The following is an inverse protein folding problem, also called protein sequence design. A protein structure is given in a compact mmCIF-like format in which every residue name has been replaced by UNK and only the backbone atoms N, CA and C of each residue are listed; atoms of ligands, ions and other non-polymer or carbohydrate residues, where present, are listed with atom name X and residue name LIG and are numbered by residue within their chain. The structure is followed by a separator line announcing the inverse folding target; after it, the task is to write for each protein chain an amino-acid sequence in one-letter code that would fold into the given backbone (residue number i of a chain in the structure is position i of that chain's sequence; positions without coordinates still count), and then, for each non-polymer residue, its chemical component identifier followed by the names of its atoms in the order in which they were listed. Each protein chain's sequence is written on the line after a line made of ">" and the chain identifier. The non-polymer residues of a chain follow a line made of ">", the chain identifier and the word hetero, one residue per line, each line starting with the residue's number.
data_IF_397405725582
#
_entry.id   IF_397405725582
#
_cell.length_a   1.000
_cell.length_b   1.000
_cell.length_c   1.000
_cell.angle_alpha   90.00
_cell.angle_beta   90.00
_cell.angle_gamma   90.00
#
_symmetry.space_group_name_H-M   'P 1'
#
loop_
_entity.id
_entity.type
_entity.pdbx_description
1 polymer ?
#
# COMPACT_ATOMS: atom_id res chain seq x y z
N UNK A 1 -5.48 -26.65 -9.04
CA UNK A 1 -5.06 -26.38 -8.01
C UNK A 1 -6.07 -24.61 -7.34
N UNK A 2 -6.15 -24.74 -6.16
CA UNK A 2 -6.95 -23.70 -5.75
C UNK A 2 -5.69 -22.51 -6.33
N UNK A 3 -6.37 -21.08 -6.85
CA UNK A 3 -5.67 -19.88 -6.67
C UNK A 3 -6.19 -18.56 -5.43
N UNK A 4 -5.60 -18.48 -5.03
CA UNK A 4 -5.94 -17.31 -4.17
C UNK A 4 -5.05 -16.42 -4.23
N UNK A 5 -5.98 -14.88 -4.51
CA UNK A 5 -5.29 -13.56 -4.56
C UNK A 5 -5.26 -13.36 -3.17
N UNK A 6 -4.04 -12.60 -2.66
CA UNK A 6 -4.02 -11.18 -1.73
C UNK A 6 -4.43 -10.18 -2.32
N UNK A 7 -5.71 -9.41 -2.42
CA UNK A 7 -6.17 -8.32 -3.06
C UNK A 7 -6.01 -6.87 -1.86
N UNK A 8 -5.29 -6.98 -0.86
CA UNK A 8 -5.17 -6.01 0.24
C UNK A 8 -4.93 -4.75 -0.33
N UNK A 9 -4.44 -4.83 -1.14
CA UNK A 9 -3.60 -3.46 -2.12
C UNK A 9 -4.75 -2.97 -3.10
N UNK A 10 -5.21 -3.51 -3.55
CA UNK A 10 -6.06 -3.30 -4.62
C UNK A 10 -7.70 -2.74 -4.12
N UNK A 11 -8.04 -3.57 -3.10
CA UNK A 11 -9.46 -3.75 -2.65
C UNK A 11 -10.57 -3.91 -3.59
N UNK A 12 -11.48 -4.58 -2.54
CA UNK A 12 -12.67 -4.85 -3.69
C UNK A 12 -13.10 -3.86 -4.48
N UNK A 13 -12.60 -2.41 -4.16
CA UNK A 13 -12.97 -1.36 -5.05
C UNK A 13 -12.14 -1.37 -5.94
N UNK A 14 -10.97 -1.44 -6.32
CA UNK A 14 -10.26 -1.22 -7.75
C UNK A 14 -10.19 -2.73 -8.50
N UNK A 15 -9.95 -3.76 -7.63
CA UNK A 15 -10.21 -5.21 -8.30
C UNK A 15 -10.54 -6.53 -7.54
N UNK A 16 -11.44 -6.64 -8.41
CA UNK A 16 -12.41 -8.21 -7.73
C UNK A 16 -11.92 -9.51 -8.49
N UNK A 17 -10.79 -9.93 -8.03
CA UNK A 17 -10.05 -11.48 -8.30
C UNK A 17 -11.14 -12.24 -8.46
N UNK A 18 -12.27 -12.81 -7.60
CA UNK A 18 -13.27 -13.32 -7.97
C UNK A 18 -14.00 -13.18 -9.45
N UNK A 19 -13.94 -12.27 -10.03
CA UNK A 19 -14.54 -12.13 -10.85
C UNK A 19 -13.83 -12.03 -12.46
N UNK A 20 -12.51 -12.61 -12.18
CA UNK A 20 -11.56 -12.85 -13.23
C UNK A 20 -10.84 -14.56 -12.86
N UNK A 21 -11.53 -14.91 -11.80
CA UNK A 21 -10.56 -16.46 -11.96
C UNK A 21 -10.09 -16.47 -11.06
N UNK A 22 -9.95 -16.20 -9.41
CA UNK A 22 -9.42 -16.55 -8.42
C UNK A 22 -10.62 -17.16 -7.30
N UNK A 23 -9.91 -18.18 -6.64
CA UNK A 23 -10.95 -19.54 -5.81
C UNK A 23 -11.24 -18.60 -4.47
N UNK A 24 -10.12 -17.77 -4.16
CA UNK A 24 -10.08 -17.47 -2.71
C UNK A 24 -9.89 -16.08 -2.99
N UNK A 25 -10.59 -14.90 -2.67
CA UNK A 25 -9.59 -13.56 -2.43
C UNK A 25 -9.38 -13.39 -0.23
N UNK A 26 -8.10 -13.05 -0.19
CA UNK A 26 -7.81 -12.83 1.18
C UNK A 26 -7.77 -11.15 0.94
N UNK A 27 -8.15 -10.66 2.34
CA UNK A 27 -7.54 -9.12 2.60
C UNK A 27 -6.76 -9.22 4.20
N UNK A 28 -6.23 -8.22 4.21
CA UNK A 28 -5.98 -7.49 5.82
C UNK A 28 -6.86 -6.63 6.06
N UNK A 29 -7.66 -6.51 6.81
CA UNK A 29 -8.66 -5.61 7.04
C UNK A 29 -8.37 -4.75 8.04
N UNK A 30 -7.10 -4.97 8.46
CA UNK A 30 -5.99 -3.56 9.09
C UNK A 30 -6.09 -2.23 8.43
N UNK A 31 -5.81 -3.01 6.55
CA UNK A 31 -5.58 -1.85 5.90
C UNK A 31 -6.82 -1.05 5.20
N UNK A 32 -6.74 -0.83 3.99
CA UNK A 32 -7.34 0.21 3.51
C UNK A 32 -9.34 -0.44 3.75
N UNK A 33 -9.61 -1.74 4.32
CA UNK A 33 -10.87 -1.81 4.72
C UNK A 33 -11.05 -1.33 5.92
N UNK A 34 -9.96 -1.70 6.90
CA UNK A 34 -10.36 -0.71 8.49
C UNK A 34 -10.61 1.07 8.04
N UNK A 35 -9.43 1.28 7.51
CA UNK A 35 -9.10 2.73 6.99
C UNK A 35 -8.89 3.51 8.03
N UNK A 36 -8.82 3.02 9.51
CA UNK A 36 -8.14 4.01 10.48
C UNK A 36 -7.29 3.77 11.36
N UNK A 37 -6.39 2.81 11.20
CA UNK A 37 -5.27 2.52 11.86
C UNK A 37 -5.57 2.16 13.49
N UNK A 38 -7.29 1.40 14.07
CA UNK A 38 -7.58 1.64 14.81
C UNK A 38 -8.24 -0.27 15.13
N UNK A 39 -7.66 -1.28 14.27
CA UNK A 39 -8.00 -2.70 14.33
C UNK A 39 -7.44 -3.17 13.64
N UNK A 40 -6.82 -4.77 14.05
CA UNK A 40 -6.35 -5.79 13.20
C UNK A 40 -7.17 -6.78 12.94
N UNK A 41 -6.95 -7.43 12.01
CA UNK A 41 -7.87 -8.49 11.31
C UNK A 41 -7.58 -8.39 9.77
N UNK A 42 -7.79 -10.22 9.47
CA UNK A 42 -8.05 -10.44 8.24
C UNK A 42 -9.70 -11.26 7.79
N UNK A 43 -9.70 -11.26 6.40
CA UNK A 43 -10.97 -11.55 6.16
C UNK A 43 -10.35 -12.33 4.59
N UNK A 44 -10.90 -13.50 4.72
CA UNK A 44 -10.74 -14.85 3.47
C UNK A 44 -12.91 -15.02 2.90
N UNK A 45 -12.87 -14.46 1.53
CA UNK A 45 -13.55 -14.91 0.33
C UNK A 45 -13.56 -15.66 -0.62
N UNK A 46 -14.74 -16.95 -0.63
CA UNK A 46 -14.72 -17.98 -1.41
C UNK A 46 -15.58 -17.55 -2.40
N UNK A 47 -15.07 -18.39 -3.71
CA UNK A 47 -16.08 -18.04 -4.83
C UNK A 47 -17.39 -19.57 -4.47
N UNK A 48 -16.68 -20.51 -4.23
CA UNK A 48 -17.71 -21.32 -4.19
C UNK A 48 -18.10 -21.71 -2.74
N UNK A 49 -19.22 -22.31 -2.79
CA UNK A 49 -19.81 -22.53 -0.84
C UNK A 49 -18.59 -23.44 -0.20
N UNK A 50 -18.49 -24.51 -1.12
CA UNK A 50 -17.98 -25.75 -0.60
C UNK A 50 -16.41 -25.35 -0.01
N UNK A 51 -15.85 -24.43 -0.72
CA UNK A 51 -14.44 -24.12 -0.24
C UNK A 51 -14.95 -22.94 1.02
N UNK A 52 -15.77 -22.12 1.27
CA UNK A 52 -16.10 -21.28 2.42
C UNK A 52 -16.67 -22.35 3.51
N UNK A 53 -17.20 -23.45 2.97
CA UNK A 53 -17.22 -24.36 4.41
C UNK A 53 -16.24 -24.58 5.14
N UNK A 54 -14.89 -25.14 4.18
CA UNK A 54 -14.05 -25.44 4.66
C UNK A 54 -13.05 -24.44 5.77
N UNK A 55 -13.27 -22.88 4.92
CA UNK A 55 -12.69 -22.43 5.51
C UNK A 55 -13.70 -21.59 7.08
N UNK A 56 -14.96 -21.90 7.13
CA UNK A 56 -14.93 -21.69 8.66
C UNK A 56 -15.23 -22.81 9.33
N UNK A 57 -14.81 -24.02 8.28
CA UNK A 57 -14.62 -24.99 9.91
C UNK A 57 -13.20 -24.40 10.39
N UNK A 58 -12.36 -24.18 9.38
CA UNK A 58 -10.61 -24.40 9.91
C UNK A 58 -11.22 -22.88 10.80
N UNK A 59 -11.61 -21.94 10.24
CA UNK A 59 -11.70 -20.67 11.03
C UNK A 59 -12.33 -21.20 12.94
N UNK A 60 -13.35 -22.11 12.66
CA UNK A 60 -13.80 -22.59 13.94
C UNK A 60 -13.21 -23.25 15.05
N UNK A 61 -12.12 -24.00 13.93
CA UNK A 61 -11.07 -25.21 14.64
C UNK A 61 -10.06 -24.73 15.51
N UNK A 62 -9.50 -23.30 14.78
CA UNK A 62 -8.44 -22.56 15.26
C UNK A 62 -8.53 -21.60 16.23
N UNK A 63 -9.95 -21.03 16.09
CA UNK A 63 -10.35 -19.90 16.74
C UNK A 63 -9.75 -18.28 16.58
N UNK A 64 -9.62 -18.81 15.30
CA UNK A 64 -8.88 -17.62 14.30
C UNK A 64 -10.39 -16.43 13.96
N UNK A 65 -10.86 -16.18 14.57
CA UNK A 65 -11.79 -15.36 14.58
C UNK A 65 -11.68 -13.79 15.11
N UNK A 66 -12.15 -12.86 14.50
CA UNK A 66 -12.15 -11.44 14.55
C UNK A 66 -13.21 -11.08 15.40
N UNK A 67 -12.12 -10.04 16.87
CA UNK A 67 -12.90 -9.95 17.86
C UNK A 67 -14.25 -8.80 17.60
N UNK A 68 -15.63 -8.80 18.51
CA UNK A 68 -16.63 -8.10 17.98
C UNK A 68 -16.61 -7.08 17.54
N UNK A 69 -15.76 -5.88 18.57
CA UNK A 69 -15.04 -4.43 18.26
C UNK A 69 -14.52 -4.51 16.90
N UNK A 70 -13.52 -5.28 16.74
CA UNK A 70 -12.66 -5.25 15.55
C UNK A 70 -13.60 -5.08 14.16
N UNK A 71 -14.55 -6.39 14.54
CA UNK A 71 -15.04 -6.51 13.54
C UNK A 71 -16.44 -4.83 12.96
N UNK A 72 -16.89 -4.87 13.99
CA UNK A 72 -17.62 -3.24 14.77
C UNK A 72 -16.66 -1.88 13.44
N UNK A 73 -15.68 -1.73 13.76
CA UNK A 73 -14.92 -1.01 13.46
C UNK A 73 -14.37 -1.49 12.01
N UNK A 74 -14.11 -2.63 12.22
CA UNK A 74 -14.29 -2.59 10.27
C UNK A 74 -15.64 -2.72 9.12
N UNK A 75 -16.21 -3.02 9.89
CA UNK A 75 -17.70 -2.93 9.36
C UNK A 75 -17.75 -0.95 9.11
N UNK A 76 -17.84 -0.36 9.95
CA UNK A 76 -17.77 1.47 10.59
C UNK A 76 -16.65 1.71 9.26
N UNK A 77 -15.78 1.11 9.16
CA UNK A 77 -14.60 0.92 7.76
C UNK A 77 -15.23 1.27 6.77
N UNK A 78 -15.93 0.12 6.44
CA UNK A 78 -16.28 -0.48 4.81
C UNK A 78 -17.25 1.17 4.43
N UNK A 79 -17.96 1.55 5.09
CA UNK A 79 -18.62 2.40 5.04
C UNK A 79 -18.42 3.57 4.16
N UNK A 80 -17.00 4.05 4.16
CA UNK A 80 -15.91 5.00 3.93
C UNK A 80 -15.02 4.60 2.66
N UNK A 81 -15.15 3.17 2.41
CA UNK A 81 -13.72 2.40 1.48
C UNK A 81 -13.59 2.69 0.21
N UNK A 82 -15.17 3.00 -0.52
CA UNK A 82 -15.16 3.18 -1.74
C UNK A 82 -14.48 4.98 -2.09
N UNK A 83 -14.69 5.73 -1.20
CA UNK A 83 -14.59 7.40 -1.06
C UNK A 83 -13.51 7.29 -0.83
N UNK A 84 -12.45 6.88 0.22
CA UNK A 84 -11.40 6.88 0.61
C UNK A 84 -10.06 6.11 -1.03
N UNK A 85 -10.57 5.12 -1.02
CA UNK A 85 -9.51 4.49 -2.29
C UNK A 85 -9.65 5.20 -3.21
N UNK A 86 -10.51 5.97 -3.80
CA UNK A 86 -10.42 6.77 -4.95
C UNK A 86 -9.72 8.24 -5.26
N UNK A 87 -10.35 8.63 -3.90
CA UNK A 87 -9.42 9.71 -3.02
C UNK A 87 -8.03 9.84 -3.37
N UNK A 88 -7.49 8.54 -2.44
CA UNK A 88 -6.26 8.60 -2.15
C UNK A 88 -5.62 7.97 -3.92
N UNK A 89 -6.04 7.22 -4.06
CA UNK A 89 -5.94 7.11 -6.07
C UNK A 89 -5.52 8.16 -6.78
N UNK A 90 -6.39 8.86 -6.71
CA UNK A 90 -6.22 10.43 -7.43
C UNK A 90 -5.08 11.16 -6.82
N UNK A 91 -4.85 11.43 -5.64
CA UNK A 91 -3.57 11.79 -5.06
C UNK A 91 -2.09 11.18 -5.19
N UNK A 92 -2.08 9.94 -5.24
CA UNK A 92 -1.15 8.70 -5.40
C UNK A 92 -0.95 9.02 -6.93
N UNK A 93 -1.34 9.34 -7.82
CA UNK A 93 -1.35 9.52 -8.84
C UNK A 93 -0.71 10.63 -9.53
N UNK A 94 -1.01 11.83 -8.42
CA UNK A 94 -0.43 13.28 -8.59
C UNK A 94 0.72 13.35 -8.21
N UNK A 95 0.87 13.01 -6.81
CA UNK A 95 2.28 12.08 -6.61
C UNK A 95 3.11 11.73 -7.14
N UNK A 96 2.88 10.41 -7.42
CA UNK A 96 3.59 9.44 -8.39
C UNK A 96 4.53 10.56 -9.82
N UNK A 97 3.44 10.96 -10.33
CA UNK A 97 3.45 12.02 -11.81
C UNK A 97 4.72 13.23 -11.54
N UNK A 98 4.54 13.75 -9.98
CA UNK A 98 5.53 15.03 -9.71
C UNK A 98 6.51 14.37 -9.52
N UNK A 99 6.85 12.94 -8.34
CA UNK A 99 7.81 12.64 -8.18
C UNK A 99 8.99 12.23 -9.40
N UNK A 100 8.54 11.66 -10.72
CA UNK A 100 9.16 11.57 -11.87
C UNK A 100 9.93 13.03 -12.11
N UNK A 101 9.75 13.80 -11.92
CA UNK A 101 10.14 15.21 -12.18
C UNK A 101 11.18 15.92 -11.54
N UNK A 102 11.38 15.49 -9.92
CA UNK A 102 12.23 15.93 -8.96
C UNK A 102 13.72 15.45 -9.50
N UNK A 103 14.69 16.35 -9.61
CA UNK A 103 16.05 15.41 -9.64
C UNK A 103 16.70 14.51 -8.88
N UNK A 104 16.35 14.63 -7.41
CA UNK A 104 16.72 13.50 -7.05
C UNK A 104 16.20 12.10 -6.92
N UNK A 105 15.04 11.72 -7.46
CA UNK A 105 13.90 10.77 -8.05
C UNK A 105 14.80 9.98 -9.35
N UNK A 106 15.42 8.81 -9.21
CA UNK A 106 15.40 8.43 -10.09
C UNK A 106 14.52 7.25 -10.61
N UNK A 107 13.67 6.70 -9.80
CA UNK A 107 12.88 5.77 -10.45
C UNK A 107 11.62 5.83 -9.47
N UNK A 108 10.13 6.04 -10.05
CA UNK A 108 9.32 5.90 -9.65
C UNK A 108 8.61 4.57 -10.09
N UNK A 109 7.82 3.59 -9.06
CA UNK A 109 7.20 2.50 -8.86
C UNK A 109 5.41 2.78 -8.56
N UNK A 110 4.88 2.86 -9.71
CA UNK A 110 3.53 2.84 -9.63
C UNK A 110 2.89 3.01 -10.88
N UNK A 111 1.79 1.71 -10.75
CA UNK A 111 1.03 1.16 -11.95
C UNK A 111 0.60 2.50 -12.45
N UNK A 112 -0.29 3.31 -12.06
CA UNK A 112 -1.08 4.22 -12.63
C UNK A 112 -0.28 5.15 -13.82
N UNK A 113 1.33 5.18 -13.69
CA UNK A 113 2.35 5.56 -14.67
C UNK A 113 2.59 4.67 -16.10
N UNK A 114 2.58 5.04 -16.87
CA UNK A 114 2.71 4.78 -18.66
C UNK A 114 3.83 4.36 -18.54
N UNK A 115 4.69 4.45 -17.74
CA UNK A 115 6.36 3.90 -17.51
C UNK A 115 6.22 2.88 -16.81
N UNK A 116 5.18 2.02 -16.29
CA UNK A 116 4.99 1.50 -15.09
C UNK A 116 4.79 -0.28 -16.03
N UNK A 117 5.62 -1.09 -16.11
CA UNK A 117 5.60 -2.10 -16.71
C UNK A 117 4.28 -3.06 -16.36
N UNK A 118 4.09 -2.70 -15.25
CA UNK A 118 2.26 -3.43 -14.99
C UNK A 118 1.29 -2.59 -15.69
N UNK A 119 1.80 -1.42 -16.27
CA UNK A 119 0.46 -0.39 -16.43
C UNK A 119 -0.61 -1.00 -17.22
N UNK A 120 0.02 -1.31 -18.58
CA UNK A 120 -1.06 -2.51 -18.94
C UNK A 120 -2.11 -3.23 -18.41
N UNK A 121 -1.49 -4.33 -17.38
CA UNK A 121 -2.05 -5.12 -16.79
C UNK A 121 -3.06 -4.51 -15.76
N UNK A 122 -2.43 -3.25 -15.19
CA UNK A 122 -3.50 -2.83 -14.02
C UNK A 122 -4.31 -1.78 -14.84
N UNK A 123 -4.33 -1.30 -15.74
CA UNK A 123 -5.51 -0.84 -16.83
C UNK A 123 -6.85 -1.38 -17.15
N UNK A 124 -5.74 -2.82 -17.01
CA UNK A 124 -7.42 -3.84 -17.86
C UNK A 124 -8.46 -4.10 -16.65
N UNK A 125 -7.63 -4.32 -15.28
CA UNK A 125 -8.13 -5.06 -13.98
C UNK A 125 -8.49 -4.47 -13.13
N UNK A 126 -7.76 -3.22 -12.73
CA UNK A 126 -8.59 -1.63 -11.94
C UNK A 126 -9.40 -1.01 -12.51
N UNK A 127 -10.17 -0.83 -11.64
CA UNK A 127 -11.71 0.18 -12.00
C UNK A 127 -10.93 1.56 -11.10
N UNK A 128 -11.99 2.79 -11.23
CA UNK A 128 -11.62 4.10 -10.91
C UNK A 128 -10.23 4.08 -10.33
N UNK A 129 -9.00 3.84 -10.84
CA UNK A 129 -7.73 4.41 -9.73
C UNK A 129 -6.71 3.28 -10.19
N UNK A 130 -5.60 3.47 -9.31
CA UNK A 130 -4.01 2.48 -9.76
C UNK A 130 -3.73 2.44 -7.96
N UNK A 131 -4.89 2.49 -6.92
CA UNK A 131 -4.09 2.39 -5.40
C UNK A 131 -3.61 3.46 -5.19
N UNK A 132 -2.75 3.93 -3.59
CA UNK A 132 -2.11 4.90 -3.38
C UNK A 132 -1.44 4.16 -2.56
N UNK A 133 -1.01 3.29 -3.05
CA UNK A 133 0.72 2.70 -2.62
C UNK A 133 1.61 3.27 -3.76
N UNK A 134 2.67 4.47 -3.64
CA UNK A 134 3.59 4.81 -4.63
C UNK A 134 5.21 4.44 -4.13
N UNK A 135 5.98 3.81 -4.78
CA UNK A 135 7.36 3.68 -4.05
C UNK A 135 8.32 3.95 -5.28
N UNK A 136 9.59 4.73 -4.55
CA UNK A 136 10.62 5.82 -5.34
C UNK A 136 12.01 5.53 -5.24
N UNK A 137 12.84 5.54 -5.93
CA UNK A 137 14.15 5.37 -5.93
C UNK A 137 14.74 6.75 -5.47
N UNK A 138 15.78 6.77 -4.65
CA UNK A 138 16.09 8.44 -4.65
C UNK A 138 17.61 7.95 -4.31
N UNK A 139 18.81 9.16 -5.02
CA UNK A 139 19.98 9.36 -5.27
C UNK A 139 20.81 9.37 -4.13
N UNK A 140 20.86 8.33 -3.21
CA UNK A 140 21.20 8.22 -1.85
C UNK A 140 21.51 6.95 -1.31
N UNK A 141 21.95 6.87 -0.44
CA UNK A 141 22.67 5.68 0.54
C UNK A 141 21.15 5.34 1.53
N UNK A 142 21.31 4.15 2.47
CA UNK A 142 20.46 4.29 3.84
C UNK A 142 20.25 5.80 4.52
N UNK A 143 21.25 6.20 4.61
CA UNK A 143 21.49 6.60 5.60
C UNK A 143 20.68 7.82 5.31
N UNK A 144 20.93 8.56 3.90
CA UNK A 144 20.23 9.76 3.35
C UNK A 144 18.75 9.37 2.90
N UNK A 145 18.57 8.32 2.74
CA UNK A 145 16.80 7.54 2.66
C UNK A 145 16.44 8.41 3.93
N UNK A 146 16.98 7.93 4.86
CA UNK A 146 16.39 7.75 6.78
C UNK A 146 16.79 9.47 6.30
N UNK A 147 17.45 9.94 6.52
CA UNK A 147 17.26 11.64 6.68
C UNK A 147 15.71 12.43 5.70
N UNK A 148 16.16 12.07 4.63
CA UNK A 148 14.92 12.32 3.73
C UNK A 148 13.34 12.28 4.41
N UNK A 149 13.50 10.79 4.96
CA UNK A 149 12.50 10.45 5.67
C UNK A 149 11.52 10.75 6.91
N UNK A 150 12.52 10.99 7.46
CA UNK A 150 12.73 11.70 8.92
C UNK A 150 12.83 13.27 9.22
N UNK A 151 12.79 13.88 7.92
CA UNK A 151 12.78 15.57 7.51
C UNK A 151 11.10 15.62 7.51
N UNK A 152 10.24 14.17 6.66
CA UNK A 152 8.80 15.18 6.48
C UNK A 152 7.86 15.46 7.84
N UNK A 153 6.90 16.06 7.72
CA UNK A 153 6.07 16.59 8.46
C UNK A 153 4.36 15.93 8.90
N UNK A 154 3.82 15.73 7.47
CA UNK A 154 2.82 15.27 7.21
C UNK A 154 2.65 13.51 6.96
N UNK A 155 3.96 13.53 5.98
CA UNK A 155 3.99 11.75 6.29
C UNK A 155 4.63 11.24 7.84
N UNK A 156 3.97 10.24 8.17
CA UNK A 156 4.03 9.91 9.35
C UNK A 156 5.63 9.04 8.92
N UNK A 157 6.58 8.33 9.63
CA UNK A 157 7.14 7.48 10.00
C UNK A 157 6.50 6.12 10.34
N UNK A 158 6.08 5.41 9.61
CA UNK A 158 5.43 4.16 10.39
C UNK A 158 5.94 3.14 9.25
N UNK A 159 5.70 1.86 9.72
CA UNK A 159 5.40 0.61 8.93
C UNK A 159 3.46 0.47 9.13
N UNK A 160 3.16 -0.38 8.09
CA UNK A 160 1.33 -0.38 8.18
C UNK A 160 1.29 0.34 6.64
N UNK A 161 -0.21 0.33 6.11
CA UNK A 161 -0.07 1.51 4.59
C UNK A 161 -2.03 1.21 4.93
N UNK A 162 -2.71 2.14 4.15
CA UNK A 162 -3.76 1.71 3.53
C UNK A 162 -4.93 2.79 4.50
N UNK A 163 -4.59 3.63 5.52
CA UNK A 163 -5.38 4.57 6.43
C UNK A 163 -5.77 5.83 5.96
N UNK A 164 -6.01 6.37 6.60
CA UNK A 164 -6.34 7.48 6.12
C UNK A 164 -5.44 8.81 6.46
N UNK A 165 -4.26 8.40 7.02
CA UNK A 165 -3.30 9.19 7.06
C UNK A 165 -2.14 8.60 6.37
N UNK A 166 -1.17 9.52 5.69
CA UNK A 166 -0.17 9.21 5.04
C UNK A 166 1.55 8.29 5.95
N UNK A 167 1.87 7.82 5.27
CA UNK A 167 2.74 7.06 5.76
C UNK A 167 4.18 6.83 4.89
N UNK A 168 4.91 7.48 5.58
CA UNK A 168 6.46 6.47 5.01
C UNK A 168 7.43 5.60 5.23
N UNK A 169 8.13 5.31 4.84
CA UNK A 169 9.12 3.94 5.19
C UNK A 169 10.13 4.00 4.18
N UNK A 170 11.54 3.13 4.39
CA UNK A 170 12.34 3.23 4.20
C UNK A 170 12.55 1.24 4.22
N UNK A 171 12.23 0.98 3.29
CA UNK A 171 11.93 -0.53 3.08
C UNK A 171 13.22 -1.82 3.99
N UNK A 172 14.38 -1.32 3.31
CA UNK A 172 15.86 -1.80 3.28
C UNK A 172 16.21 -2.10 5.08
N UNK A 173 15.51 -1.00 5.87
CA UNK A 173 15.55 -1.39 7.56
C UNK A 173 14.41 -0.59 8.16
N UNK A 174 13.33 -1.04 7.63
CA UNK A 174 12.31 -1.28 8.30
C UNK A 174 11.00 -2.48 7.37
N UNK A 175 10.35 -2.40 6.89
CA UNK A 175 9.31 -3.73 6.78
C UNK A 175 9.99 -5.00 6.25
N UNK A 176 11.28 -4.56 5.45
CA UNK A 176 12.57 -5.09 4.88
C UNK A 176 13.39 -6.23 5.73
N UNK A 177 13.71 -5.41 6.52
CA UNK A 177 15.28 -5.06 7.45
C UNK A 177 15.70 -6.55 8.12
N UNK A 178 14.57 -7.36 8.47
CA UNK A 178 15.00 -8.75 8.36
C UNK A 178 15.90 -9.54 7.23
N UNK A 179 15.71 -9.03 6.25
CA UNK A 179 16.28 -9.85 5.40
C UNK A 179 17.88 -9.93 4.73
N UNK A 180 18.88 -10.43 4.26
CA UNK A 180 20.18 -10.20 4.05
C UNK A 180 20.46 -9.03 2.68
N UNK A 181 20.69 -7.94 2.96
CA UNK A 181 21.16 -6.80 2.21
C UNK A 181 21.34 -7.42 0.63
N UNK A 182 21.71 -8.60 0.07
CA UNK A 182 22.10 -9.36 -1.06
C UNK A 182 20.39 -9.64 -1.82
N UNK A 183 20.03 -10.55 -0.43
CA UNK A 183 18.57 -10.61 -0.65
C UNK A 183 17.89 -9.67 -1.26
N UNK A 184 17.77 -8.79 -0.62
CA UNK A 184 16.84 -7.66 -0.93
C UNK A 184 17.06 -7.01 -2.43
N UNK A 185 18.27 -6.85 -2.75
CA UNK A 185 19.28 -6.32 -3.81
C UNK A 185 18.64 -6.82 -5.01
N UNK A 186 18.12 -8.26 -4.65
CA UNK A 186 17.80 -9.57 -5.98
C UNK A 186 16.37 -9.47 -6.43
N UNK A 187 15.49 -8.99 -5.84
CA UNK A 187 14.11 -8.54 -5.32
C UNK A 187 13.85 -7.34 -5.71
N UNK A 188 15.15 -5.86 -5.87
CA UNK A 188 14.74 -4.58 -6.50
C UNK A 188 14.93 -3.71 -5.01
N UNK A 189 15.03 -4.26 -3.79
CA UNK A 189 14.59 -3.48 -2.40
C UNK A 189 16.09 -3.00 -2.35
N UNK A 190 16.24 -1.14 -2.98
CA UNK A 190 17.72 -1.07 -3.29
C UNK A 190 17.68 0.14 -1.71
N UNK A 191 18.78 0.33 -0.92
CA UNK A 191 18.94 1.14 0.05
C UNK A 191 18.32 2.60 -0.16
N UNK A 192 18.46 3.06 -0.99
CA UNK A 192 17.62 4.72 -1.33
C UNK A 192 16.11 3.77 -1.88
N UNK A 193 15.35 3.05 -1.73
CA UNK A 193 14.11 2.62 -1.56
C UNK A 193 13.28 3.50 -0.48
N UNK A 194 12.47 4.10 -1.00
CA UNK A 194 11.40 5.00 -0.23
C UNK A 194 10.04 4.06 -0.34
N UNK A 195 8.64 4.03 0.21
CA UNK A 195 7.68 3.61 0.10
C UNK A 195 6.66 4.89 1.11
N UNK A 196 5.67 4.74 0.11
CA UNK A 196 4.24 5.83 0.42
C UNK A 196 3.05 4.93 0.39
N UNK A 197 2.47 4.89 1.54
CA UNK A 197 0.93 5.08 1.85
C UNK A 197 0.55 6.32 1.81
N UNK A 198 -0.48 6.40 0.48
CA UNK A 198 -0.85 8.00 0.63
C UNK A 198 -2.52 7.75 1.12
N UNK A 199 -2.31 9.05 2.03
CA UNK A 199 -3.58 9.36 3.09
C UNK A 199 -4.40 10.40 2.03
N UNK A 200 -5.60 11.12 2.90
CA UNK A 200 -6.58 12.23 2.50
C UNK A 200 -6.20 12.95 2.58
N UNK A 201 -5.16 13.61 2.97
CA UNK A 201 -4.18 14.91 3.18
C UNK A 201 -4.40 15.55 1.46
N UNK A 202 -4.49 16.87 1.16
CA UNK A 202 -4.37 17.75 0.13
C UNK A 202 -3.00 17.57 -0.12
N UNK A 203 -2.91 17.47 -1.73
CA UNK A 203 -2.34 16.96 -2.24
C UNK A 203 -1.14 17.53 -2.63
N UNK A 204 -1.46 18.95 -2.58
CA UNK A 204 -0.46 20.46 -2.82
C UNK A 204 0.75 20.07 -1.46
N UNK A 205 -0.46 19.83 -0.36
CA UNK A 205 0.44 19.73 1.01
C UNK A 205 1.52 18.57 1.01
N UNK A 206 1.32 17.21 0.26
CA UNK A 206 2.00 16.50 0.24
C UNK A 206 3.32 16.35 -0.16
N UNK A 207 2.93 17.05 -1.53
CA UNK A 207 4.40 17.31 -2.45
C UNK A 207 5.05 18.08 -2.14
N UNK A 208 4.75 19.46 -1.09
CA UNK A 208 5.08 20.22 -0.15
C UNK A 208 5.99 20.11 0.51
N UNK A 209 5.43 18.97 1.78
CA UNK A 209 6.02 18.33 2.49
C UNK A 209 7.53 17.32 1.91
N UNK A 210 6.88 16.27 0.69
CA UNK A 210 7.77 15.60 -0.04
C UNK A 210 9.31 16.84 -0.25
N UNK A 211 8.71 17.79 -1.41
CA UNK A 211 9.97 19.01 -1.84
C UNK A 211 10.74 19.26 -0.54
N UNK A 212 10.61 20.06 -0.07
CA UNK A 212 11.10 20.37 1.58
C UNK A 212 11.73 19.65 2.08
N UNK A 213 11.83 18.06 2.29
CA UNK A 213 12.35 16.78 2.80
C UNK A 213 13.78 16.40 1.71
N UNK A 214 13.23 17.09 0.43
CA UNK A 214 14.23 16.77 -0.43
C UNK A 214 15.81 17.71 -0.34
N UNK A 215 15.55 18.91 0.53
CA UNK A 215 16.67 19.84 0.82
C UNK A 215 17.43 18.75 1.91
N UNK A 216 16.84 17.71 2.25
CA UNK A 216 17.65 17.39 3.51
C UNK A 216 19.21 16.14 2.78
N UNK A 217 18.54 15.54 1.01
CA UNK A 217 19.67 15.35 0.20
C UNK A 217 20.10 15.95 -0.25
N UNK A 218 20.61 17.46 0.08
CA UNK A 218 21.65 18.49 -0.77
C UNK A 218 22.52 18.80 0.72
N UNK A 219 22.24 18.73 1.91
CA UNK A 219 22.96 19.17 2.88
C UNK A 219 24.09 18.34 3.33
N UNK A 220 25.18 18.12 2.15
CA UNK A 220 26.14 16.95 2.54
C UNK A 220 27.35 17.98 1.74
#
# INVERSE_FOLDING_TARGET
>A
ALLVADNTLATPVLCRPLEIGADIVMHSATKYIGGHSDLLGGLLVARAPEVGEKLHWMQNATGAVMGPLESFLCCRGVKTLELRVHAQSATALRLASWLRQQPSVKRVYYPGLDSDPGHAVAAKQYHGGFGAMVSFEIDSDVQGAQRFVESTRLFQLAVSLGAVESLIEVPAVMSHGAYAPEARRAVGITDGLIRLSVGLEEAGDLEEDLSQAMDSLSAL
#
